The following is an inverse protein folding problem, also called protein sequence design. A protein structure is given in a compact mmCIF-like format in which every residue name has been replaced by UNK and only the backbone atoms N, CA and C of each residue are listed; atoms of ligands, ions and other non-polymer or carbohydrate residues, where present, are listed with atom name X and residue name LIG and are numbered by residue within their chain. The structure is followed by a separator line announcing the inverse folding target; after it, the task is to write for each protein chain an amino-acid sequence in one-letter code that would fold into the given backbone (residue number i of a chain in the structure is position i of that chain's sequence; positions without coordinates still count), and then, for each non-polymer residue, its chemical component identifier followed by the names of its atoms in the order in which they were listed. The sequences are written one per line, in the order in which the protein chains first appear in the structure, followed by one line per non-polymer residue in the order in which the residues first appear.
data_IF_779643903729
#
_entry.id   IF_779643903729
#
_cell.length_a   1.000
_cell.length_b   1.000
_cell.length_c   1.000
_cell.angle_alpha   90.00
_cell.angle_beta   90.00
_cell.angle_gamma   90.00
#
_symmetry.space_group_name_H-M   'P 1'
#
loop_
_entity.id
_entity.type
_entity.pdbx_description
1 polymer ?
#
# COMPACT_ATOMS: atom_id res chain seq x y z
N UNK A 1 -24.66 -40.66 -42.13
CA UNK A 1 -24.39 -40.01 -40.62
C UNK A 1 -22.57 -39.97 -41.43
N UNK A 2 -22.87 -38.19 -40.49
CA UNK A 2 -21.65 -37.66 -40.35
C UNK A 2 -21.94 -37.19 -38.82
N UNK A 3 -21.12 -37.50 -37.57
CA UNK A 3 -21.36 -37.24 -36.79
C UNK A 3 -20.19 -36.02 -36.49
N UNK A 4 -20.85 -34.70 -36.28
CA UNK A 4 -19.33 -33.87 -36.02
C UNK A 4 -19.27 -33.88 -34.78
N UNK A 5 -18.14 -34.58 -34.71
CA UNK A 5 -17.86 -33.99 -33.24
C UNK A 5 -17.13 -32.67 -32.59
N UNK A 6 -17.89 -31.62 -32.33
CA UNK A 6 -17.86 -30.61 -31.56
C UNK A 6 -17.05 -30.66 -30.46
N UNK A 7 -15.63 -30.62 -30.84
CA UNK A 7 -14.13 -30.35 -29.88
C UNK A 7 -14.49 -28.98 -29.52
N UNK A 8 -15.25 -28.84 -27.99
CA UNK A 8 -15.07 -27.81 -26.64
C UNK A 8 -13.29 -27.53 -26.90
N UNK A 9 -12.70 -27.29 -27.20
CA UNK A 9 -11.49 -26.55 -26.38
C UNK A 9 -11.89 -25.52 -25.29
N UNK A 10 -12.43 -25.70 -23.77
CA UNK A 10 -12.02 -25.30 -23.03
C UNK A 10 -10.64 -24.44 -22.72
N UNK A 11 -9.88 -23.58 -23.58
CA UNK A 11 -8.87 -22.60 -22.66
C UNK A 11 -9.46 -22.23 -21.97
N UNK A 12 -8.80 -22.42 -20.63
CA UNK A 12 -9.19 -21.71 -19.35
C UNK A 12 -8.65 -20.09 -19.64
N UNK A 13 -9.89 -19.49 -19.96
CA UNK A 13 -9.28 -17.79 -19.93
C UNK A 13 -9.24 -17.42 -18.80
N UNK A 14 -7.92 -16.95 -18.29
CA UNK A 14 -7.55 -16.37 -17.26
C UNK A 14 -8.26 -15.02 -17.39
N UNK A 15 -9.70 -14.48 -16.58
CA UNK A 15 -9.96 -13.70 -16.82
C UNK A 15 -9.87 -13.22 -15.77
N UNK A 16 -9.03 -11.58 -16.12
CA UNK A 16 -8.86 -10.28 -15.02
C UNK A 16 -10.46 -10.24 -14.33
N UNK A 17 -10.60 -9.64 -13.33
CA UNK A 17 -11.83 -8.90 -12.68
C UNK A 17 -11.80 -7.92 -12.42
N UNK A 18 -12.00 -6.44 -12.60
CA UNK A 18 -11.51 -5.44 -12.34
C UNK A 18 -13.12 -4.54 -11.98
N UNK A 19 -12.74 -4.53 -10.40
CA UNK A 19 -13.37 -3.53 -9.35
C UNK A 19 -13.31 -2.03 -9.49
N UNK A 20 -14.50 -1.39 -9.76
CA UNK A 20 -13.99 0.01 -9.41
C UNK A 20 -14.41 0.54 -7.94
N UNK A 21 -13.06 1.05 -7.60
CA UNK A 21 -13.95 2.36 -6.36
C UNK A 21 -13.24 3.47 -6.34
N UNK A 22 -13.70 4.25 -5.11
CA UNK A 22 -13.19 5.62 -4.60
C UNK A 22 -12.61 5.72 -3.27
N UNK A 23 -11.77 6.72 -3.08
CA UNK A 23 -10.83 7.42 -2.25
C UNK A 23 -11.49 8.23 -1.24
N UNK A 24 -11.69 8.10 0.03
CA UNK A 24 -12.22 9.52 0.52
C UNK A 24 -11.32 10.17 1.88
N UNK A 25 -11.38 11.31 1.80
CA UNK A 25 -10.50 11.69 3.41
C UNK A 25 -11.19 12.43 4.07
N UNK A 26 -11.36 12.17 5.09
CA UNK A 26 -11.90 12.52 6.34
C UNK A 26 -10.55 13.37 7.65
N UNK A 27 -10.42 14.43 7.22
CA UNK A 27 -9.86 15.37 8.58
C UNK A 27 -10.69 15.59 9.67
N UNK A 28 -10.09 14.42 10.54
CA UNK A 28 -10.61 14.88 12.39
C UNK A 28 -9.54 15.28 13.17
N UNK A 29 -9.82 15.74 14.07
CA UNK A 29 -9.47 16.64 15.23
C UNK A 29 -8.26 15.87 15.52
N UNK A 30 -8.22 14.29 15.77
CA UNK A 30 -6.98 13.78 16.44
C UNK A 30 -6.42 13.10 15.47
N UNK A 31 -7.34 12.46 14.27
CA UNK A 31 -6.75 11.43 12.92
C UNK A 31 -6.87 11.86 11.79
N UNK A 32 -6.72 11.41 10.87
CA UNK A 32 -6.84 10.97 9.35
C UNK A 32 -7.37 9.97 9.82
N UNK A 33 -8.69 9.89 8.58
CA UNK A 33 -9.29 8.64 7.67
C UNK A 33 -9.25 8.71 6.32
N UNK A 34 -8.57 7.85 6.05
CA UNK A 34 -8.99 7.04 4.82
C UNK A 34 -9.86 5.97 4.30
N UNK A 35 -10.77 6.02 3.38
CA UNK A 35 -12.06 5.47 3.19
C UNK A 35 -11.70 4.83 1.50
N UNK A 36 -11.08 3.76 1.34
CA UNK A 36 -11.29 2.72 0.32
C UNK A 36 -12.50 2.55 0.03
N UNK A 37 -12.93 2.33 -0.86
CA UNK A 37 -14.53 1.81 -1.11
C UNK A 37 -15.26 1.45 -2.40
N UNK A 38 -15.05 -0.18 -2.59
CA UNK A 38 -14.85 -0.94 -4.01
C UNK A 38 -16.20 -0.89 -4.20
N UNK A 39 -17.14 -1.06 -5.17
CA UNK A 39 -18.70 -1.10 -5.76
C UNK A 39 -18.85 -2.49 -6.02
N UNK A 40 -19.58 -3.43 -5.81
CA UNK A 40 -19.66 -5.05 -5.61
C UNK A 40 -18.22 -5.87 -5.41
N UNK A 41 -17.05 -5.51 -4.44
CA UNK A 41 -16.18 -6.27 -4.94
C UNK A 41 -16.45 -7.09 -4.11
N UNK A 42 -15.61 -8.24 -4.37
CA UNK A 42 -15.86 -9.96 -3.95
C UNK A 42 -15.06 -9.79 -2.53
N UNK A 43 -14.94 -10.67 -1.42
CA UNK A 43 -14.21 -11.05 -0.77
C UNK A 43 -13.30 -11.57 -1.07
N UNK A 44 -11.76 -10.79 -1.22
CA UNK A 44 -10.45 -11.00 -1.52
C UNK A 44 -9.60 -12.01 -0.57
N UNK A 45 -8.98 -13.00 -1.05
CA UNK A 45 -7.98 -13.83 -0.34
C UNK A 45 -6.88 -12.84 0.47
N UNK A 46 -6.69 -13.65 1.34
CA UNK A 46 -5.61 -13.09 2.36
C UNK A 46 -4.33 -13.78 2.01
N UNK A 47 -3.23 -13.39 2.18
CA UNK A 47 -2.18 -13.99 2.40
C UNK A 47 -2.62 -15.49 3.85
N UNK A 48 -3.01 -16.04 4.13
CA UNK A 48 -3.06 -17.15 4.99
C UNK A 48 -3.50 -18.44 4.00
N UNK A 49 -2.34 -19.62 4.30
CA UNK A 49 -2.76 -20.95 3.54
C UNK A 49 -4.17 -21.77 4.12
N UNK A 50 -4.82 -21.00 5.05
CA UNK A 50 -5.20 -21.83 6.01
C UNK A 50 -7.06 -21.00 6.12
N UNK A 51 -6.82 -19.91 5.97
CA UNK A 51 -7.60 -18.64 6.53
C UNK A 51 -8.33 -17.86 5.86
N UNK A 52 -9.52 -17.31 5.63
CA UNK A 52 -10.79 -16.74 5.16
C UNK A 52 -9.97 -15.50 4.43
N UNK A 53 -10.81 -15.49 3.34
CA UNK A 53 -11.40 -13.63 2.63
C UNK A 53 -11.31 -12.67 3.81
N UNK A 54 -10.27 -11.75 3.34
CA UNK A 54 -11.06 -10.17 3.66
C UNK A 54 -11.97 -9.57 2.47
N UNK A 55 -12.71 -8.36 3.27
CA UNK A 55 -13.11 -7.29 2.24
C UNK A 55 -11.76 -6.40 2.01
N UNK A 56 -12.09 -6.18 0.24
CA UNK A 56 -11.10 -5.48 -0.42
C UNK A 56 -11.75 -3.82 0.31
N UNK A 57 -12.96 -3.72 0.71
CA UNK A 57 -12.83 -1.77 1.27
C UNK A 57 -12.46 -1.86 2.91
N UNK A 58 -11.91 -0.63 3.06
CA UNK A 58 -11.21 -0.71 4.28
C UNK A 58 -10.90 1.14 4.49
N UNK A 59 -11.04 1.32 5.86
CA UNK A 59 -10.33 2.35 6.21
C UNK A 59 -8.60 2.16 6.73
N UNK A 60 -8.29 2.89 6.54
CA UNK A 60 -6.91 3.32 7.11
C UNK A 60 -6.86 4.45 8.07
N UNK A 61 -6.77 4.51 9.51
CA UNK A 61 -7.03 5.67 10.48
C UNK A 61 -5.22 5.36 10.53
N UNK A 62 -4.99 6.88 10.36
CA UNK A 62 -3.47 7.75 10.57
C UNK A 62 -4.12 8.90 11.87
N UNK A 63 -3.37 8.02 13.20
CA UNK A 63 -3.46 8.94 14.25
C UNK A 63 -2.05 9.30 13.95
N UNK A 64 -1.55 9.89 15.39
CA UNK A 64 0.14 10.62 15.79
C UNK A 64 0.65 9.54 15.25
N UNK A 65 0.69 8.04 15.76
CA UNK A 65 1.47 7.54 15.84
C UNK A 65 1.62 6.18 14.83
N UNK A 66 0.73 6.33 14.71
CA UNK A 66 0.22 4.42 13.81
C UNK A 66 -0.57 5.01 12.83
N UNK A 67 -0.41 3.97 11.38
CA UNK A 67 -1.74 3.74 10.32
C UNK A 67 -1.74 2.42 11.17
N UNK A 68 -3.61 1.91 11.63
CA UNK A 68 -4.51 0.91 11.59
C UNK A 68 -5.48 0.95 10.34
N UNK A 69 -4.84 -0.33 9.88
CA UNK A 69 -6.08 -0.82 8.77
C UNK A 69 -7.36 -1.35 9.46
N UNK A 70 -8.52 -0.92 9.09
CA UNK A 70 -9.52 -1.63 9.60
C UNK A 70 -10.88 -2.06 8.08
N UNK A 71 -11.42 -3.38 8.13
CA UNK A 71 -11.43 -3.80 7.00
C UNK A 71 -13.44 -3.20 6.98
N UNK A 72 -13.64 -2.84 6.02
CA UNK A 72 -15.23 -2.71 5.40
C UNK A 72 -15.86 -3.20 5.08
N UNK A 73 -17.08 -3.82 5.50
CA UNK A 73 -18.32 -4.93 5.29
C UNK A 73 -19.31 -4.19 4.24
N UNK A 74 -19.22 -4.73 3.13
CA UNK A 74 -20.51 -3.90 2.43
C UNK A 74 -21.76 -4.48 2.61
N UNK A 75 -22.59 -3.38 3.15
CA UNK A 75 -24.40 -3.48 3.05
C UNK A 75 -24.73 -2.87 2.49
N UNK A 76 -26.27 -3.39 2.24
CA UNK A 76 -27.22 -2.84 1.26
C UNK A 76 -26.79 -1.55 0.72
N UNK A 77 -26.82 -0.80 1.32
CA UNK A 77 -26.57 0.59 1.55
C UNK A 77 -25.68 2.09 2.53
N UNK A 78 -24.46 1.07 2.80
CA UNK A 78 -23.18 0.90 3.54
C UNK A 78 -22.78 0.19 3.69
N UNK A 79 -20.81 0.62 4.06
CA UNK A 79 -19.59 -0.04 4.28
C UNK A 79 -19.99 0.13 5.69
N UNK A 80 -19.34 -0.95 6.54
CA UNK A 80 -19.63 -1.00 7.67
C UNK A 80 -18.38 -2.26 8.66
N UNK A 81 -17.38 -1.43 9.52
CA UNK A 81 -16.17 -2.54 10.46
C UNK A 81 -17.25 -3.17 11.08
N UNK A 82 -17.16 -4.66 11.49
CA UNK A 82 -17.31 -5.52 12.02
C UNK A 82 -17.94 -5.21 13.61
N UNK A 83 -17.11 -4.38 14.33
CA UNK A 83 -17.76 -3.63 15.24
C UNK A 83 -18.70 -2.90 15.47
N UNK A 84 -19.14 -2.27 14.15
CA UNK A 84 -20.02 -1.31 13.73
C UNK A 84 -19.71 0.61 14.64
N UNK A 85 -18.20 0.12 15.00
CA UNK A 85 -18.02 1.84 15.37
C UNK A 85 -17.55 2.56 14.20
N UNK A 86 -17.32 2.33 12.79
CA UNK A 86 -17.25 3.02 11.67
C UNK A 86 -18.41 2.94 10.54
N UNK A 87 -19.06 3.52 10.33
CA UNK A 87 -20.02 3.32 8.65
C UNK A 87 -19.14 4.28 8.11
N UNK A 88 -19.24 4.33 6.79
CA UNK A 88 -19.56 4.78 5.02
C UNK A 88 -20.40 4.69 4.61
N UNK A 89 -21.40 5.79 4.98
CA UNK A 89 -22.99 5.66 4.17
C UNK A 89 -22.87 5.83 2.67
N UNK A 90 -23.81 5.23 1.45
CA UNK A 90 -23.86 6.10 0.13
C UNK A 90 -23.72 7.09 -0.39
N UNK A 91 -24.15 8.11 0.73
CA UNK A 91 -23.68 9.52 0.41
C UNK A 91 -22.03 9.88 0.49
N UNK A 92 -21.06 8.60 1.08
CA UNK A 92 -19.66 8.71 1.14
C UNK A 92 -19.85 9.71 2.73
N UNK A 93 -20.62 10.03 3.52
CA UNK A 93 -20.46 10.39 4.57
C UNK A 93 -19.60 9.46 5.75
N UNK A 94 -18.37 9.57 6.81
CA UNK A 94 -18.29 8.97 7.90
C UNK A 94 -18.95 9.26 8.83
N UNK A 95 -19.64 7.81 8.97
CA UNK A 95 -20.36 8.19 10.65
C UNK A 95 -19.35 7.44 11.55
N UNK A 96 -19.22 8.07 12.84
CA UNK A 96 -18.51 7.91 13.81
C UNK A 96 -18.94 8.80 14.94
N UNK A 97 -19.04 7.96 16.25
CA UNK A 97 -19.57 8.09 17.39
C UNK A 97 -20.97 9.61 17.61
N UNK A 98 -21.72 8.44 16.96
CA UNK A 98 -22.81 9.19 16.41
C UNK A 98 -23.28 10.67 15.82
N UNK A 99 -21.82 11.18 15.02
CA UNK A 99 -21.40 12.26 14.14
C UNK A 99 -21.33 11.75 13.33
N UNK A 100 -21.78 12.88 12.35
CA UNK A 100 -21.74 12.26 10.84
C UNK A 100 -20.55 13.63 10.66
N UNK A 101 -19.25 12.94 9.51
CA UNK A 101 -18.25 13.71 8.82
C UNK A 101 -18.37 13.56 6.89
N UNK A 102 -18.64 14.91 6.37
CA UNK A 102 -18.35 14.89 4.98
C UNK A 102 -16.63 14.53 4.63
N UNK A 103 -16.95 13.63 3.62
CA UNK A 103 -15.69 13.06 3.57
C UNK A 103 -15.18 13.86 2.12
N UNK A 104 -14.04 14.28 2.00
CA UNK A 104 -13.27 14.64 0.50
C UNK A 104 -12.81 13.62 -0.44
N UNK A 105 -13.70 13.65 -1.46
CA UNK A 105 -12.82 12.46 -2.52
C UNK A 105 -11.92 12.67 -2.85
N UNK A 106 -10.82 12.18 -2.76
CA UNK A 106 -9.55 12.02 -3.22
C UNK A 106 -9.46 12.22 -4.72
N UNK A 107 -10.19 10.63 -5.20
CA UNK A 107 -9.79 10.27 -6.80
C UNK A 107 -10.47 8.88 -6.36
N UNK A 108 -10.20 7.98 -7.75
CA UNK A 108 -10.59 6.54 -8.17
C UNK A 108 -9.91 5.80 -7.55
N UNK A 109 -9.96 4.27 -7.11
CA UNK A 109 -9.54 3.82 -7.25
C UNK A 109 -9.96 2.29 -7.82
N UNK A 110 -8.59 1.00 -8.50
CA UNK A 110 -9.08 -0.24 -8.65
C UNK A 110 -8.69 -1.07 -8.08
N UNK A 111 -9.06 -2.31 -8.28
CA UNK A 111 -9.15 -3.76 -7.77
C UNK A 111 -9.01 -4.89 -8.96
N UNK A 112 -8.02 -5.00 -9.04
CA UNK A 112 -8.01 -6.52 -10.65
C UNK A 112 -7.65 -7.80 -9.34
N UNK A 113 -8.03 -8.48 -9.80
CA UNK A 113 -7.94 -9.68 -9.31
C UNK A 113 -8.00 -10.47 -10.35
N UNK A 114 -7.22 -11.71 -10.30
CA UNK A 114 -6.74 -12.72 -10.96
C UNK A 114 -7.35 -14.04 -10.46
N UNK A 115 -7.99 -15.18 -10.87
CA UNK A 115 -7.88 -15.97 -9.88
C UNK A 115 -7.82 -17.54 -11.09
N UNK A 116 -7.06 -18.67 -11.01
CA UNK A 116 -7.47 -19.88 -11.56
C UNK A 116 -7.00 -20.88 -10.20
N UNK A 117 -7.06 -22.19 -11.03
CA UNK A 117 -6.89 -23.23 -9.71
C UNK A 117 -5.88 -23.15 -8.80
N UNK A 118 -4.72 -22.23 -10.03
CA UNK A 118 -3.23 -22.84 -8.79
C UNK A 118 -2.94 -21.43 -8.63
N UNK A 119 -3.17 -20.25 -8.99
CA UNK A 119 -2.85 -18.93 -8.58
C UNK A 119 -3.90 -18.14 -8.35
N UNK A 120 -3.36 -16.73 -7.61
CA UNK A 120 -4.31 -15.62 -7.02
C UNK A 120 -3.89 -14.79 -7.20
N UNK A 121 -4.04 -13.57 -7.83
CA UNK A 121 -2.86 -12.35 -7.82
C UNK A 121 -3.90 -11.20 -7.58
N UNK A 122 -3.61 -10.42 -7.28
CA UNK A 122 -4.77 -9.08 -5.98
C UNK A 122 -4.03 -7.52 -6.60
N UNK A 123 -4.18 -6.56 -7.49
CA UNK A 123 -3.90 -5.29 -7.61
C UNK A 123 -4.62 -4.23 -7.49
N UNK A 124 -4.07 -3.91 -5.99
CA UNK A 124 -4.92 -2.48 -5.85
C UNK A 124 -4.34 -1.21 -6.50
N UNK A 125 -5.27 -0.38 -6.77
CA UNK A 125 -4.06 0.79 -7.81
C UNK A 125 -5.40 1.95 -6.97
N UNK A 126 -4.34 2.74 -7.05
CA UNK A 126 -5.13 4.50 -7.26
C UNK A 126 -5.31 5.44 -8.43
N UNK A 127 -6.04 5.09 -9.23
CA UNK A 127 -6.28 5.32 -11.01
C UNK A 127 -5.99 6.78 -10.63
N UNK A 128 -6.32 7.64 -9.76
CA UNK A 128 -5.78 9.51 -9.71
C UNK A 128 -4.04 9.67 -9.92
N UNK A 129 -3.55 8.86 -9.39
CA UNK A 129 -1.83 8.95 -9.04
C UNK A 129 -1.82 8.38 -10.58
N UNK A 130 -1.21 9.64 -11.06
CA UNK A 130 -0.35 9.35 -12.48
C UNK A 130 0.52 8.38 -12.89
N UNK A 131 0.48 7.22 -11.97
CA UNK A 131 1.55 6.16 -11.35
C UNK A 131 1.99 5.19 -12.41
N UNK A 132 1.22 5.26 -13.14
CA UNK A 132 1.63 3.39 -14.41
C UNK A 132 2.86 3.35 -14.59
N UNK A 133 3.98 4.00 -14.32
CA UNK A 133 5.29 3.73 -14.85
C UNK A 133 6.26 3.34 -13.28
N UNK A 134 5.36 3.28 -12.17
CA UNK A 134 6.06 3.11 -10.80
C UNK A 134 5.33 2.03 -10.07
N UNK A 135 4.09 2.10 -10.71
CA UNK A 135 3.72 0.78 -10.09
C UNK A 135 4.72 -0.74 -10.29
N UNK A 136 4.54 -2.07 -9.09
CA UNK A 136 5.04 -3.08 -9.92
C UNK A 136 3.72 -3.88 -11.01
N UNK A 137 4.46 -4.55 -12.13
CA UNK A 137 3.53 -5.65 -12.70
C UNK A 137 3.38 -6.92 -11.74
N UNK A 138 2.61 -7.64 -11.94
CA UNK A 138 2.39 -9.09 -11.68
C UNK A 138 3.90 -9.64 -12.20
N UNK A 139 4.48 -10.84 -11.35
CA UNK A 139 5.51 -11.34 -12.25
C UNK A 139 4.78 -12.32 -13.22
N UNK A 140 5.56 -12.71 -14.35
CA UNK A 140 5.04 -13.82 -15.33
C UNK A 140 4.89 -14.94 -14.18
N UNK A 141 3.40 -15.45 -14.96
CA UNK A 141 3.05 -17.01 -14.14
C UNK A 141 4.06 -18.06 -14.55
N UNK A 142 4.74 -19.12 -13.53
CA UNK A 142 5.29 -20.17 -13.85
C UNK A 142 4.31 -21.48 -14.12
N UNK A 143 4.43 -21.54 -14.95
CA UNK A 143 3.64 -22.74 -15.67
C UNK A 143 2.76 -24.16 -14.85
N UNK A 144 3.95 -24.35 -13.62
CA UNK A 144 3.91 -24.89 -12.75
C UNK A 144 4.38 -24.56 -11.20
N UNK A 145 3.20 -24.87 -10.44
CA UNK A 145 3.30 -24.41 -8.96
C UNK A 145 1.87 -24.04 -8.54
N UNK A 146 1.86 -23.38 -7.27
CA UNK A 146 0.71 -22.44 -6.61
C UNK A 146 1.48 -21.18 -6.36
N UNK A 147 1.11 -20.18 -6.50
CA UNK A 147 1.41 -18.64 -6.69
C UNK A 147 0.42 -17.85 -6.17
N UNK A 148 0.85 -17.10 -4.80
CA UNK A 148 0.30 -16.10 -4.54
C UNK A 148 1.07 -14.53 -4.79
N UNK A 149 0.29 -13.53 -5.62
CA UNK A 149 0.63 -12.24 -5.43
C UNK A 149 -0.38 -11.10 -5.19
N UNK A 150 0.36 -10.50 -4.13
CA UNK A 150 -0.67 -9.20 -4.36
C UNK A 150 0.27 -7.71 -4.09
N UNK A 151 -0.26 -6.66 -4.94
CA UNK A 151 0.24 -5.75 -4.64
C UNK A 151 -0.72 -4.60 -4.13
N UNK A 152 -0.58 -3.97 -3.23
CA UNK A 152 -1.68 -3.33 -2.53
C UNK A 152 -1.67 -1.70 -2.06
N UNK A 153 -2.01 -0.77 -2.17
CA UNK A 153 -1.79 1.00 -2.11
C UNK A 153 -2.08 1.11 -0.91
N UNK A 154 -1.73 1.70 0.11
CA UNK A 154 -2.27 2.03 1.60
C UNK A 154 -2.25 3.66 1.88
N UNK A 155 -3.03 4.36 1.48
CA UNK A 155 -2.97 5.60 1.94
C UNK A 155 -2.39 5.83 3.27
N UNK A 156 -1.43 6.27 3.87
CA UNK A 156 -1.12 6.83 5.25
C UNK A 156 -1.49 8.16 5.83
N UNK A 157 -0.96 9.59 4.94
CA UNK A 157 -0.94 10.86 5.60
C UNK A 157 -1.58 12.03 4.60
N UNK A 158 -2.38 12.85 4.88
CA UNK A 158 -2.08 13.80 3.43
C UNK A 158 -1.62 14.97 4.66
N UNK A 159 -1.07 15.38 4.35
CA UNK A 159 -0.19 16.56 4.89
C UNK A 159 0.59 17.85 3.92
N UNK A 160 0.17 18.77 3.96
CA UNK A 160 0.46 20.17 3.34
C UNK A 160 0.16 19.85 1.69
N UNK A 161 -0.89 19.55 1.38
CA UNK A 161 -0.93 19.01 0.68
C UNK A 161 0.16 17.62 -0.55
N UNK A 162 0.48 16.83 0.34
CA UNK A 162 1.06 15.38 0.27
C UNK A 162 0.66 14.69 0.69
N UNK A 163 0.29 13.36 0.06
CA UNK A 163 -0.28 12.13 0.02
C UNK A 163 1.12 11.68 0.12
N UNK A 164 1.07 10.78 1.42
CA UNK A 164 1.99 9.86 1.57
C UNK A 164 1.34 8.37 1.33
N UNK A 165 1.91 7.80 0.71
CA UNK A 165 1.15 5.97 0.89
C UNK A 165 2.14 5.08 0.50
N UNK A 166 1.87 3.80 1.00
CA UNK A 166 2.34 2.77 0.96
C UNK A 166 2.12 1.32 -0.29
N UNK A 167 2.81 1.00 -0.75
CA UNK A 167 2.56 -0.05 -1.91
C UNK A 167 3.17 -1.56 -1.27
N UNK A 168 2.50 -2.23 -0.63
CA UNK A 168 2.72 -3.48 -0.27
C UNK A 168 2.89 -4.89 -1.43
N UNK A 169 3.93 -5.08 -1.31
CA UNK A 169 4.01 -6.00 -2.28
C UNK A 169 4.43 -7.57 -1.93
N UNK A 170 3.45 -8.22 -1.93
CA UNK A 170 3.25 -9.37 -1.50
C UNK A 170 3.92 -10.75 -2.61
N UNK A 171 4.65 -11.46 -2.18
CA UNK A 171 4.89 -12.63 -3.40
C UNK A 171 5.29 -13.97 -2.56
N UNK A 172 4.70 -14.63 -2.89
CA UNK A 172 4.87 -16.16 -2.57
C UNK A 172 4.75 -16.97 -3.70
N UNK A 173 5.44 -18.26 -3.72
CA UNK A 173 5.44 -19.24 -4.78
C UNK A 173 5.42 -20.60 -3.78
N UNK A 174 4.97 -21.71 -4.39
CA UNK A 174 5.25 -23.17 -3.91
C UNK A 174 7.06 -23.38 -4.34
N UNK A 175 7.69 -23.86 -2.95
CA UNK A 175 9.28 -23.99 -2.72
C UNK A 175 9.64 -22.67 -2.54
N UNK A 176 9.31 -21.48 -2.69
CA UNK A 176 10.06 -19.91 -2.90
C UNK A 176 9.67 -19.76 -1.31
N UNK A 177 10.64 -18.73 -0.65
CA UNK A 177 10.40 -18.28 1.10
C UNK A 177 9.30 -17.33 0.34
N UNK A 178 8.16 -16.40 0.85
CA UNK A 178 7.46 -15.16 0.68
C UNK A 178 8.31 -13.95 1.03
N UNK A 179 8.11 -12.84 -0.01
CA UNK A 179 8.57 -12.15 0.21
C UNK A 179 7.84 -11.19 0.47
N UNK A 180 8.22 -9.72 0.98
CA UNK A 180 7.33 -8.55 1.47
C UNK A 180 7.91 -7.73 1.17
N UNK A 181 8.04 -7.01 0.26
CA UNK A 181 8.76 -5.50 -0.17
C UNK A 181 7.52 -4.03 0.09
N UNK A 182 8.25 -3.20 1.05
CA UNK A 182 7.91 -1.96 1.36
C UNK A 182 7.99 -1.00 0.45
N UNK A 183 7.29 -0.53 -0.60
CA UNK A 183 7.55 0.59 -1.08
C UNK A 183 6.80 1.92 -0.58
N UNK A 184 7.24 3.05 -0.55
CA UNK A 184 7.12 3.85 0.16
C UNK A 184 7.12 5.28 -1.24
N UNK A 185 6.19 6.10 -0.95
CA UNK A 185 5.49 7.00 -1.69
C UNK A 185 5.26 8.46 -1.33
N UNK A 186 6.13 9.72 -1.99
CA UNK A 186 5.05 10.84 -1.73
C UNK A 186 4.43 11.47 -3.37
N UNK A 187 2.90 11.64 -2.95
CA UNK A 187 2.72 12.26 -4.23
C UNK A 187 2.55 13.90 -3.89
N UNK A 188 2.63 15.19 -4.31
CA UNK A 188 2.07 16.12 -4.38
C UNK A 188 0.85 15.93 -5.03
N UNK A 189 -0.12 16.80 -4.48
CA UNK A 189 -1.61 16.41 -4.82
C UNK A 189 -1.92 17.54 -5.38
N UNK A 190 -1.25 18.76 -5.31
CA UNK A 190 -1.41 19.81 -6.16
C UNK A 190 -0.64 19.73 -7.83
N UNK A 191 0.37 19.44 -8.08
CA UNK A 191 1.11 19.65 -8.83
C UNK A 191 1.20 18.06 -9.93
N UNK A 192 0.43 17.34 -9.43
CA UNK A 192 0.23 15.78 -9.70
C UNK A 192 1.86 14.99 -10.24
N UNK A 193 2.70 15.24 -9.20
CA UNK A 193 4.15 14.45 -9.38
C UNK A 193 4.41 13.52 -7.88
N UNK A 194 5.02 12.92 -8.06
CA UNK A 194 6.01 12.07 -7.48
C UNK A 194 7.09 12.86 -6.88
N UNK A 195 7.51 13.41 -5.22
CA UNK A 195 8.53 13.84 -5.14
C UNK A 195 9.54 12.89 -5.02
N UNK A 196 10.75 13.42 -4.83
CA UNK A 196 11.99 12.39 -4.63
C UNK A 196 12.36 13.00 -3.32
N UNK A 197 13.14 12.35 -2.82
CA UNK A 197 13.75 13.05 -1.27
C UNK A 197 14.76 13.87 -1.14
N UNK A 198 15.32 14.32 -2.09
CA UNK A 198 16.23 14.99 -2.27
C UNK A 198 15.80 16.63 -2.79
N UNK A 199 15.10 16.61 -3.35
CA UNK A 199 13.67 18.04 -3.47
C UNK A 199 13.58 18.46 -2.05
N UNK A 200 13.08 17.47 -1.38
CA UNK A 200 12.49 17.86 0.22
C UNK A 200 13.07 18.52 1.34
N UNK A 201 14.83 17.78 0.94
CA UNK A 201 16.02 17.09 1.75
C UNK A 201 17.18 17.28 1.30
N UNK A 202 18.10 17.95 2.25
CA UNK A 202 19.58 18.00 1.58
C UNK A 202 20.36 16.33 1.94
N UNK A 203 19.57 16.06 1.28
CA UNK A 203 20.34 14.61 1.57
C UNK A 203 21.92 14.46 1.90
N UNK A 204 22.59 15.01 0.56
CA UNK A 204 24.12 14.95 0.50
C UNK A 204 25.18 15.67 1.67
N UNK A 205 24.20 16.05 2.58
CA UNK A 205 24.67 16.96 3.78
C UNK A 205 25.33 15.94 4.97
N UNK A 206 26.49 15.90 5.31
CA UNK A 206 27.26 14.80 6.10
C UNK A 206 26.46 14.77 7.29
N UNK A 207 26.52 15.70 8.29
CA UNK A 207 25.36 15.40 9.57
C UNK A 207 24.36 14.45 9.54
N UNK A 208 23.37 14.74 7.87
CA UNK A 208 22.35 13.65 8.37
C UNK A 208 22.66 12.82 7.63
N UNK A 209 23.49 12.60 6.35
CA UNK A 209 24.12 10.67 6.38
C UNK A 209 24.43 10.44 7.66
N UNK A 210 25.59 11.06 8.48
CA UNK A 210 25.74 10.51 9.49
C UNK A 210 24.38 9.74 10.53
N UNK A 211 23.45 10.77 10.64
CA UNK A 211 22.21 10.83 11.29
C UNK A 211 21.58 9.52 10.80
N UNK A 212 21.34 9.31 9.72
CA UNK A 212 20.96 8.12 8.75
C UNK A 212 21.65 6.47 9.14
N UNK A 213 23.05 6.69 9.24
CA UNK A 213 23.95 6.03 9.70
C UNK A 213 23.72 5.50 10.98
N UNK A 214 23.46 6.83 12.34
CA UNK A 214 23.09 6.13 13.40
C UNK A 214 21.99 5.35 13.54
N UNK A 215 20.94 5.78 12.65
CA UNK A 215 19.67 5.35 13.09
C UNK A 215 19.61 3.97 12.83
N UNK A 216 20.14 3.14 11.50
CA UNK A 216 20.35 2.24 10.84
C UNK A 216 21.18 1.30 11.89
N UNK A 217 22.02 1.60 12.10
CA UNK A 217 23.15 0.70 13.47
C UNK A 217 22.07 0.54 14.39
N UNK A 218 21.42 1.52 15.17
CA UNK A 218 20.01 1.30 15.52
C UNK A 218 18.98 -0.01 15.87
N UNK A 219 18.76 -0.13 14.66
CA UNK A 219 17.84 -1.19 14.38
C UNK A 219 18.75 -2.42 14.00
N UNK A 220 19.84 -2.72 13.16
CA UNK A 220 20.74 -3.81 13.00
C UNK A 220 22.12 -3.30 12.58
N UNK A 221 22.96 -3.09 13.84
CA UNK A 221 24.69 -3.01 13.21
C UNK A 221 25.25 -3.94 12.80
N UNK A 222 24.97 -5.28 12.41
CA UNK A 222 25.07 -6.18 11.46
C UNK A 222 24.84 -7.08 10.33
N UNK A 223 23.81 -6.22 9.75
CA UNK A 223 22.96 -6.27 8.72
C UNK A 223 23.55 -5.58 7.31
N UNK A 224 24.24 -4.96 7.35
CA UNK A 224 24.85 -4.02 6.73
C UNK A 224 26.42 -4.20 6.43
N UNK A 225 26.77 -4.71 4.73
CA UNK A 225 27.95 -5.22 4.00
C UNK A 225 28.78 -3.93 4.34
N UNK A 226 28.45 -2.85 4.07
CA UNK A 226 29.51 -1.41 4.32
C UNK A 226 28.41 -0.27 4.71
N UNK A 227 27.95 0.34 6.38
CA UNK A 227 27.72 1.13 6.25
C UNK A 227 27.73 2.38 5.69
N UNK A 228 29.17 2.52 5.00
CA UNK A 228 29.59 3.61 4.48
C UNK A 228 28.68 3.81 2.92
N UNK A 229 28.48 2.95 2.11
CA UNK A 229 27.71 2.75 0.81
C UNK A 229 26.95 3.16 1.10
N UNK A 230 25.82 2.68 2.65
CA UNK A 230 24.14 2.94 2.63
C UNK A 230 23.59 4.60 2.65
N UNK A 231 23.02 4.80 1.34
CA UNK A 231 22.49 6.24 1.62
C UNK A 231 21.23 6.33 1.04
N UNK A 232 20.88 8.01 1.57
CA UNK A 232 19.00 7.84 0.97
C UNK A 232 18.88 7.54 -0.01
N UNK A 233 17.77 6.72 0.12
CA UNK A 233 16.59 6.35 -1.26
C UNK A 233 15.39 7.22 -1.71
N UNK A 234 14.74 6.99 -1.89
CA UNK A 234 13.19 7.31 -2.64
C UNK A 234 12.22 6.41 -1.96
N UNK A 235 12.21 5.81 -1.07
CA UNK A 235 11.68 4.94 -0.45
C UNK A 235 11.26 5.36 0.70
N UNK A 236 10.42 6.55 0.82
CA UNK A 236 10.32 6.96 2.03
C UNK A 236 8.76 7.76 1.80
N UNK A 237 8.32 7.81 3.30
CA UNK A 237 7.07 8.52 3.42
C UNK A 237 6.86 9.80 4.71
N UNK A 238 6.67 10.67 3.88
CA UNK A 238 6.26 12.08 5.08
C UNK A 238 5.17 11.44 5.85
N UNK A 239 5.25 11.46 7.32
CA UNK A 239 4.53 10.65 8.46
C UNK A 239 4.27 12.83 9.20
N UNK A 240 3.36 12.42 10.34
CA UNK A 240 2.47 13.15 10.87
C UNK A 240 4.10 14.11 12.25
N UNK A 241 4.97 13.16 12.18
CA UNK A 241 6.01 13.64 13.06
C UNK A 241 7.43 13.66 12.45
N UNK A 242 7.41 13.52 10.69
CA UNK A 242 8.75 13.92 10.47
C UNK A 242 8.71 12.88 9.16
N UNK A 243 9.99 12.22 8.45
CA UNK A 243 9.63 11.12 7.71
C UNK A 243 10.45 9.82 7.62
N UNK A 244 9.54 8.70 7.33
CA UNK A 244 10.23 7.21 7.44
C UNK A 244 11.07 6.92 6.28
N UNK A 245 12.33 6.03 6.03
CA UNK A 245 12.81 5.76 5.33
C UNK A 245 12.88 4.34 5.49
N UNK A 246 12.56 3.91 4.07
CA UNK A 246 12.71 1.83 4.37
C UNK A 246 13.85 1.45 3.01
N UNK A 247 14.55 0.29 3.70
CA UNK A 247 14.99 -0.24 2.64
C UNK A 247 14.67 -1.76 2.57
N UNK A 248 14.19 -1.53 1.49
CA UNK A 248 13.60 -3.41 0.54
C UNK A 248 14.82 -4.36 0.83
N UNK A 249 14.17 -5.54 0.90
CA UNK A 249 15.04 -6.86 1.25
C UNK A 249 15.70 -6.88 0.31
N UNK A 250 17.59 -7.40 1.03
CA UNK A 250 18.54 -7.00 0.52
C UNK A 250 19.20 -5.62 -0.61
N UNK A 251 18.72 -4.83 0.12
CA UNK A 251 18.79 -3.30 -0.43
C UNK A 251 20.14 -3.02 0.47
N UNK A 252 21.51 -3.26 0.33
CA UNK A 252 22.59 -3.19 0.82
C UNK A 252 22.79 -3.56 2.56
N UNK A 253 22.08 -4.89 2.15
CA UNK A 253 21.87 -5.26 3.54
C UNK A 253 21.19 -6.78 2.92
N UNK A 254 21.89 -7.77 4.60
CA UNK A 254 21.42 -8.84 4.21
C UNK A 254 20.26 -9.50 4.75
N UNK A 255 19.61 -9.16 5.48
CA UNK A 255 18.05 -9.63 5.49
C UNK A 255 17.34 -9.69 4.80
N UNK A 256 15.87 -10.37 4.98
CA UNK A 256 15.29 -10.96 3.90
C UNK A 256 13.81 -10.05 4.04
N UNK A 257 13.70 -9.00 4.73
CA UNK A 257 12.89 -8.18 5.60
C UNK A 257 13.43 -6.65 5.37
N UNK A 258 12.31 -5.49 5.50
CA UNK A 258 12.36 -4.15 4.85
C UNK A 258 13.21 -3.88 6.44
N UNK A 259 14.54 -2.95 6.05
CA UNK A 259 14.83 -2.24 6.79
C UNK A 259 14.02 -0.60 6.94
N UNK A 260 13.26 -0.17 8.46
CA UNK A 260 12.88 1.13 7.96
C UNK A 260 13.79 1.84 9.21
N UNK A 261 13.37 3.40 9.52
CA UNK A 261 14.06 4.31 10.52
C UNK A 261 13.20 5.31 10.13
N UNK A 262 12.66 6.13 11.46
CA UNK A 262 11.94 7.19 11.42
C UNK A 262 12.95 8.05 12.05
N UNK A 263 12.54 9.55 11.26
CA UNK A 263 13.14 10.76 11.60
C UNK A 263 11.94 11.47 11.88
N UNK A 264 12.39 12.43 13.45
CA UNK A 264 11.28 13.34 13.86
C UNK A 264 11.86 14.60 13.46
N UNK A 265 11.00 15.31 13.29
CA UNK A 265 10.80 16.41 12.85
C UNK A 265 12.14 17.56 13.25
N UNK A 266 12.06 17.48 14.65
CA UNK A 266 13.38 18.03 15.39
C UNK A 266 14.80 17.70 15.07
N UNK A 267 14.78 16.61 14.40
CA UNK A 267 16.07 15.89 13.88
C UNK A 267 16.37 15.98 12.76
N UNK A 268 15.39 17.10 11.62
CA UNK A 268 15.57 16.68 10.44
C UNK A 268 15.14 18.00 9.78
N UNK A 269 14.71 18.95 10.61
CA UNK A 269 14.12 20.24 10.41
C UNK A 269 15.33 21.17 9.44
N UNK A 270 16.79 20.88 10.19
CA UNK A 270 18.04 22.21 9.94
C UNK A 270 18.41 21.05 8.36
N UNK A 271 17.98 20.40 8.10
CA UNK A 271 17.89 19.58 6.53
C UNK A 271 17.38 20.25 5.63
N UNK A 272 15.75 21.27 5.70
CA UNK A 272 14.73 20.74 4.56
C UNK A 272 15.27 22.26 3.97
N UNK A 273 14.67 21.77 2.62
CA UNK A 273 14.84 22.73 1.25
C UNK A 273 13.93 23.55 1.13
#
# INVERSE_FOLDING_TARGET
MKIGLLLCFCVSLICAQIYKGEIYFYDLKDKQIFAIVYDNAPFIPIFDREANQSSPSFLMLSDYNTSTEITLFQKENSWEDEQKKYKISSSRELVFDNTKFQGNKLGTTSLELIKDQNNIRIKGSFDFLNYKNKTKDFHPIRKEGMSFEQILQKPIVLKDGRLSFEEWYYFYEEGDRAILELNNFVFNMDKKVFLNLNELYDVDNLKFKELLHQKLKLVCDECFDDMGEVSFNNNFLITNFGLRLCYLPYENHYLDENICVDFNENEIKEFKK
#
